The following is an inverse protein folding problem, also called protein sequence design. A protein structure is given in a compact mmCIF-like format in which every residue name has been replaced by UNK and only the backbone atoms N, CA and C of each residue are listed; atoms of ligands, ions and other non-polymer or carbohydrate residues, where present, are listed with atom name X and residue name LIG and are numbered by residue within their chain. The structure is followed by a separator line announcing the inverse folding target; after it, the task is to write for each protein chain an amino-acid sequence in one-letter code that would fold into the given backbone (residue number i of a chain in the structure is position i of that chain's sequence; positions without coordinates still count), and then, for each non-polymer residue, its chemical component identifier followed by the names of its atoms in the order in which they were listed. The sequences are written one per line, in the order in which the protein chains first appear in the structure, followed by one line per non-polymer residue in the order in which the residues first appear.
data_IF_891204916671
#
_entry.id   IF_891204916671
#
_cell.length_a   1.000
_cell.length_b   1.000
_cell.length_c   1.000
_cell.angle_alpha   90.00
_cell.angle_beta   90.00
_cell.angle_gamma   90.00
#
_symmetry.space_group_name_H-M   'P 1'
#
loop_
_entity.id
_entity.type
_entity.pdbx_description
1 polymer ?
#
# COMPACT_ATOMS: atom_id res chain seq x y z
N UNK A 1 21.66 -5.30 -0.18
CA UNK A 1 20.79 -4.75 -1.18
C UNK A 1 19.21 -4.78 0.09
N UNK A 2 18.93 -3.66 0.06
CA UNK A 2 17.46 -3.57 1.00
C UNK A 2 16.61 -3.95 0.29
N UNK A 3 15.75 -5.37 1.03
CA UNK A 3 14.72 -5.99 0.01
C UNK A 3 13.63 -4.88 0.41
N UNK A 4 13.14 -4.49 -1.13
CA UNK A 4 11.89 -3.47 -1.24
C UNK A 4 10.82 -4.23 -0.12
N UNK A 5 10.19 -3.68 1.41
CA UNK A 5 9.26 -4.27 1.90
C UNK A 5 8.29 -4.36 1.19
N UNK A 6 7.91 -3.98 0.07
CA UNK A 6 6.91 -4.27 -0.89
C UNK A 6 7.30 -4.61 -2.03
N UNK A 7 6.36 -5.44 -2.52
CA UNK A 7 6.95 -6.32 -4.11
C UNK A 7 6.04 -5.45 -5.14
N UNK A 8 6.03 -5.30 -6.65
CA UNK A 8 5.84 -4.91 -7.61
C UNK A 8 4.31 -5.31 -7.73
N UNK A 9 3.92 -6.42 -7.47
CA UNK A 9 2.57 -6.96 -7.35
C UNK A 9 1.35 -6.27 -6.08
N UNK A 10 1.93 -6.06 -4.90
CA UNK A 10 1.57 -5.24 -4.00
C UNK A 10 1.22 -3.91 -4.55
N UNK A 11 2.69 -3.37 -4.64
CA UNK A 11 2.44 -1.79 -5.38
C UNK A 11 1.19 -1.27 -6.02
N UNK A 12 1.03 -1.55 -7.23
CA UNK A 12 0.00 -2.13 -8.32
C UNK A 12 -1.61 -2.71 -7.52
N UNK A 13 -1.66 -3.27 -6.62
CA UNK A 13 -2.85 -3.79 -5.97
C UNK A 13 -3.22 -2.69 -5.31
N UNK A 14 -2.18 -2.12 -4.60
CA UNK A 14 -2.66 -0.59 -3.58
C UNK A 14 -3.07 0.43 -4.57
N UNK A 15 -2.34 0.49 -5.52
CA UNK A 15 -2.57 2.10 -6.35
C UNK A 15 -4.07 1.04 -7.46
N UNK A 16 -4.88 0.32 -7.14
CA UNK A 16 -6.10 -0.58 -8.25
C UNK A 16 -7.01 -0.09 -6.96
N UNK A 17 -7.08 -0.70 -5.66
CA UNK A 17 -7.83 -0.02 -4.82
C UNK A 17 -7.96 1.32 -4.11
N UNK A 18 -6.86 2.32 -4.55
CA UNK A 18 -6.81 3.83 -4.25
C UNK A 18 -8.08 4.37 -5.32
N UNK A 19 -7.25 3.82 -6.61
CA UNK A 19 -7.73 4.05 -8.17
C UNK A 19 -9.49 3.69 -8.15
N UNK A 20 -9.72 2.47 -7.39
CA UNK A 20 -11.24 2.31 -7.45
C UNK A 20 -12.08 3.04 -6.18
N UNK A 21 -11.49 4.38 -5.49
CA UNK A 21 -12.24 4.77 -4.73
C UNK A 21 -11.77 4.73 -3.24
N UNK A 22 -11.22 3.88 -2.91
CA UNK A 22 -10.61 3.89 -1.38
C UNK A 22 -9.93 5.23 -1.07
N UNK A 23 -9.93 5.23 0.12
CA UNK A 23 -9.26 6.39 0.97
C UNK A 23 -7.55 5.79 0.41
N UNK A 24 -6.66 6.61 0.37
CA UNK A 24 -5.42 6.23 0.84
C UNK A 24 -5.43 5.82 1.82
N UNK A 25 -5.85 6.54 2.96
CA UNK A 25 -5.71 6.15 4.26
C UNK A 25 -5.80 4.44 4.60
N UNK A 26 -6.99 4.48 4.16
CA UNK A 26 -7.46 2.96 4.68
C UNK A 26 -6.70 1.86 4.23
N UNK A 27 -6.20 2.33 2.57
CA UNK A 27 -5.45 1.46 1.71
C UNK A 27 -4.14 1.12 2.40
N UNK A 28 -3.42 2.54 3.12
CA UNK A 28 -2.47 2.36 3.84
C UNK A 28 -2.30 1.73 5.13
N UNK A 29 -3.88 1.80 5.58
CA UNK A 29 -4.01 0.86 6.92
C UNK A 29 -4.23 -0.51 7.09
N UNK A 30 -4.81 -1.03 5.66
CA UNK A 30 -5.29 -2.20 5.67
C UNK A 30 -3.85 -2.94 5.04
N UNK A 31 -2.83 -2.11 4.50
CA UNK A 31 -1.26 -2.98 3.73
C UNK A 31 -0.49 -2.62 5.05
N UNK A 32 -0.19 -1.99 6.24
CA UNK A 32 0.62 -2.02 7.15
C UNK A 32 1.86 -0.96 6.44
N UNK A 33 1.54 0.06 5.24
CA UNK A 33 1.96 1.14 5.25
C UNK A 33 2.34 2.11 5.70
N UNK A 34 1.28 2.26 6.35
CA UNK A 34 1.22 3.77 7.75
C UNK A 34 2.29 3.01 9.03
N UNK A 35 3.41 3.06 9.00
CA UNK A 35 4.13 2.61 10.20
C UNK A 35 3.60 4.01 11.27
N UNK A 36 2.79 3.51 11.74
CA UNK A 36 2.73 4.09 13.28
C UNK A 36 4.27 4.46 14.43
N UNK A 37 5.13 4.94 13.34
CA UNK A 37 5.99 5.88 14.77
C UNK A 37 6.57 7.47 14.24
#
# INVERSE_FOLDING_TARGET
MKKSKFTASQIVAILKEADAGMKVADVCRKHGICGME
#
